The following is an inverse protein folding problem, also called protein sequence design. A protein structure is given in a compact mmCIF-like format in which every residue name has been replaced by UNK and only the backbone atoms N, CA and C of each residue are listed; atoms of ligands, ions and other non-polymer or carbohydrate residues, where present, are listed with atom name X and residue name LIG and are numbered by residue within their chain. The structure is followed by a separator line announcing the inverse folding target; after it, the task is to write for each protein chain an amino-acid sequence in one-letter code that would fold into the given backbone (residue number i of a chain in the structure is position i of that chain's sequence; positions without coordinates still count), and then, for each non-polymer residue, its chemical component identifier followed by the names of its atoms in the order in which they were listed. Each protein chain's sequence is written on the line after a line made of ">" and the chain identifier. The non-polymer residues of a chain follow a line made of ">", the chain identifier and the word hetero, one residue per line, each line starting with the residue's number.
data_IF_994350652259
#
_entry.id   IF_994350652259
#
_cell.length_a   1.000
_cell.length_b   1.000
_cell.length_c   1.000
_cell.angle_alpha   90.00
_cell.angle_beta   90.00
_cell.angle_gamma   90.00
#
_symmetry.space_group_name_H-M   'P 1'
#
loop_
_entity.id
_entity.type
_entity.pdbx_description
1 polymer ?
#
# COMPACT_ATOMS: atom_id res chain seq x y z
N UNK A 1 -6.12 -18.01 -1.44
CA UNK A 1 -4.61 -18.38 -1.93
C UNK A 1 -4.85 -19.84 -1.33
N UNK A 2 -4.04 -20.68 -2.12
CA UNK A 2 -4.23 -22.38 -2.02
C UNK A 2 -2.60 -22.80 -2.11
N UNK A 3 -2.05 -23.82 -1.10
CA UNK A 3 -0.94 -24.31 -1.65
C UNK A 3 -1.02 -24.91 -2.73
N UNK A 4 0.06 -25.02 -3.46
CA UNK A 4 0.52 -25.95 -4.30
C UNK A 4 0.62 -27.21 -4.04
N UNK A 5 1.08 -27.38 -3.04
CA UNK A 5 1.36 -28.96 -2.59
C UNK A 5 0.51 -28.87 -1.46
N UNK A 6 -0.74 -29.73 -0.53
CA UNK A 6 -1.05 -29.53 0.20
C UNK A 6 -0.23 -30.62 1.24
N UNK A 7 0.51 -31.32 0.94
CA UNK A 7 1.24 -33.07 1.38
C UNK A 7 2.59 -32.34 2.21
N UNK A 8 3.41 -31.24 1.29
CA UNK A 8 4.66 -30.56 1.78
C UNK A 8 4.24 -29.46 2.47
N UNK A 9 3.41 -28.96 3.61
CA UNK A 9 3.26 -27.48 3.57
C UNK A 9 4.66 -26.33 4.29
N UNK A 10 5.48 -27.16 4.45
CA UNK A 10 6.66 -26.20 4.29
C UNK A 10 7.72 -26.19 2.88
N UNK A 11 8.01 -26.66 2.44
CA UNK A 11 8.53 -26.55 0.91
C UNK A 11 7.47 -26.34 -0.41
N UNK A 12 6.18 -26.20 0.15
CA UNK A 12 5.22 -25.88 -0.52
C UNK A 12 4.86 -24.56 -1.52
N UNK A 13 4.97 -24.05 -2.44
CA UNK A 13 4.53 -22.20 -2.70
C UNK A 13 3.16 -22.03 -2.48
N UNK A 14 3.14 -20.77 -2.13
CA UNK A 14 1.35 -20.28 -2.56
C UNK A 14 1.13 -19.76 -3.51
N UNK A 15 -0.48 -20.35 -4.07
CA UNK A 15 -0.81 -19.82 -5.51
C UNK A 15 -2.11 -18.53 -4.88
N UNK A 16 -1.92 -17.37 -5.52
CA UNK A 16 -2.16 -16.63 -5.32
C UNK A 16 -3.51 -15.69 -6.48
N UNK A 17 -4.60 -16.26 -5.66
CA UNK A 17 -6.01 -15.85 -6.74
C UNK A 17 -6.47 -14.82 -6.22
N UNK A 18 -7.20 -13.90 -7.21
CA UNK A 18 -7.94 -12.80 -6.50
C UNK A 18 -9.00 -12.39 -7.93
N UNK A 19 -9.81 -11.48 -7.82
CA UNK A 19 -11.20 -11.50 -8.53
C UNK A 19 -11.26 -9.62 -8.17
N UNK A 20 -10.73 -9.18 -9.27
CA UNK A 20 -11.16 -7.76 -9.34
C UNK A 20 -12.63 -7.50 -9.44
N UNK A 21 -13.15 -6.46 -9.42
CA UNK A 21 -14.16 -5.84 -9.90
C UNK A 21 -14.65 -5.97 -11.16
N UNK A 22 -15.32 -6.68 -11.32
CA UNK A 22 -15.94 -7.41 -12.93
C UNK A 22 -15.77 -8.12 -13.58
N UNK A 23 -13.93 -8.61 -12.98
CA UNK A 23 -13.64 -10.30 -13.67
C UNK A 23 -13.88 -11.51 -12.77
N UNK A 24 -12.97 -12.14 -13.35
CA UNK A 24 -13.76 -13.49 -12.83
C UNK A 24 -11.64 -13.37 -12.02
N UNK A 25 -12.27 -14.66 -11.14
CA UNK A 25 -11.61 -15.17 -10.18
C UNK A 25 -10.29 -15.32 -11.12
N UNK A 26 -9.19 -15.14 -10.94
CA UNK A 26 -7.55 -15.80 -11.61
C UNK A 26 -6.39 -15.43 -11.04
N UNK A 27 -5.58 -16.31 -11.13
CA UNK A 27 -4.18 -15.80 -11.06
C UNK A 27 -3.86 -14.75 -10.97
N UNK A 28 -2.64 -14.06 -9.81
CA UNK A 28 -2.55 -12.45 -9.88
C UNK A 28 -1.67 -12.13 -10.96
N UNK A 29 -0.57 -13.33 -11.19
CA UNK A 29 0.08 -13.10 -12.76
C UNK A 29 -0.29 -12.91 -13.97
N UNK A 30 -1.86 -13.35 -13.89
CA UNK A 30 -2.57 -12.72 -15.00
C UNK A 30 -3.00 -11.17 -14.74
N UNK A 31 -3.15 -10.39 -14.41
CA UNK A 31 -4.15 -9.31 -13.72
C UNK A 31 -3.46 -8.15 -14.59
N UNK A 32 -3.83 -7.42 -14.74
CA UNK A 32 -3.32 -6.34 -15.06
C UNK A 32 -2.06 -5.34 -13.82
N UNK A 33 -1.13 -4.56 -14.47
CA UNK A 33 0.00 -3.38 -13.25
C UNK A 33 -1.14 -3.13 -11.89
N UNK A 34 -1.92 -2.22 -12.28
CA UNK A 34 -2.62 -1.63 -11.51
C UNK A 34 -3.65 -2.49 -10.53
N UNK A 35 -3.90 -3.67 -11.32
CA UNK A 35 -4.34 -5.08 -10.06
C UNK A 35 -3.40 -5.25 -9.74
N UNK A 36 -2.01 -6.19 -10.09
CA UNK A 36 -1.46 -6.81 -9.48
C UNK A 36 -1.02 -5.91 -8.20
N UNK A 37 -1.14 -4.42 -8.55
CA UNK A 37 -0.99 -3.70 -7.31
C UNK A 37 -1.59 -3.80 -6.52
N UNK A 38 -3.00 -3.53 -6.24
CA UNK A 38 -3.93 -3.59 -5.27
C UNK A 38 -4.65 -4.78 -4.40
N UNK A 39 -3.80 -5.80 -5.93
CA UNK A 39 -3.87 -6.98 -4.66
C UNK A 39 -2.56 -7.50 -3.91
N UNK A 40 -1.64 -7.07 -4.68
CA UNK A 40 -0.10 -7.30 -3.44
C UNK A 40 -0.15 -6.24 -1.73
N UNK A 41 -0.50 -4.98 -2.63
CA UNK A 41 -1.20 -4.01 -1.36
C UNK A 41 -2.06 -4.41 -0.12
N UNK A 42 -3.23 -5.17 -0.60
CA UNK A 42 -4.07 -5.84 -0.05
C UNK A 42 -3.79 -7.18 0.92
N UNK A 43 -2.52 -8.02 0.63
CA UNK A 43 -1.95 -8.42 0.90
C UNK A 43 -0.98 -8.21 2.18
N UNK A 44 -0.22 -7.48 1.66
CA UNK A 44 0.79 -6.68 2.38
C UNK A 44 0.34 -5.98 4.23
N UNK A 45 -1.40 -5.42 3.34
CA UNK A 45 -1.82 -4.52 4.46
C UNK A 45 -3.13 -5.45 5.56
N UNK A 46 -3.21 -7.02 4.79
CA UNK A 46 -3.48 -8.15 5.38
C UNK A 46 -2.72 -8.59 6.68
N UNK A 47 -1.37 -8.95 6.23
CA UNK A 47 -0.50 -9.75 6.90
C UNK A 47 -0.01 -8.46 8.51
N UNK A 48 -0.28 -7.01 7.71
CA UNK A 48 -0.34 -5.94 9.25
C UNK A 48 -1.07 -5.77 9.70
N UNK A 49 -2.31 -6.11 9.49
CA UNK A 49 -3.58 -6.35 10.40
C UNK A 49 -3.66 -7.60 11.31
N UNK A 50 -3.39 -8.73 10.51
CA UNK A 50 -2.75 -10.23 11.74
C UNK A 50 -2.00 -10.10 12.93
N UNK A 51 -0.49 -8.74 12.71
CA UNK A 51 0.32 -8.55 13.51
C UNK A 51 0.62 -7.35 13.35
N UNK A 52 -0.27 -6.07 13.79
CA UNK A 52 0.03 -4.97 14.33
C UNK A 52 1.62 -4.36 14.37
N UNK A 53 2.32 -3.80 13.51
CA UNK A 53 3.81 -3.55 14.05
C UNK A 53 3.10 -1.79 14.56
N UNK A 54 4.12 -1.10 15.39
CA UNK A 54 3.87 0.22 16.26
C UNK A 54 3.90 1.44 14.88
N UNK A 55 4.66 0.84 13.97
CA UNK A 55 4.43 1.77 12.80
C UNK A 55 4.60 1.05 11.08
N UNK A 56 4.75 2.06 10.08
CA UNK A 56 4.70 1.27 8.89
C UNK A 56 4.85 2.49 7.88
N UNK A 57 6.01 1.60 7.07
CA UNK A 57 6.66 2.78 5.99
C UNK A 57 6.41 2.87 5.00
N UNK A 58 5.47 3.46 3.97
CA UNK A 58 5.10 3.03 2.27
C UNK A 58 5.99 4.23 1.47
N UNK A 59 6.52 3.30 0.57
CA UNK A 59 7.19 4.25 -0.64
C UNK A 59 6.34 3.98 -1.89
N UNK A 60 6.19 5.01 -2.11
CA UNK A 60 5.46 5.12 -3.12
C UNK A 60 4.59 4.03 -4.09
N UNK A 61 3.62 3.64 -2.71
CA UNK A 61 2.78 1.99 -3.34
C UNK A 61 1.56 2.28 -3.86
N UNK A 62 1.48 3.71 -3.83
CA UNK A 62 0.13 3.96 -4.77
C UNK A 62 0.46 4.87 -6.17
N UNK A 63 1.26 4.62 -6.54
CA UNK A 63 2.10 5.38 -8.11
C UNK A 63 1.28 4.61 -9.25
N UNK A 64 1.02 3.24 -8.88
CA UNK A 64 0.32 2.15 -9.99
C UNK A 64 -1.14 2.31 -9.88
N UNK A 65 -1.42 2.85 -9.13
CA UNK A 65 -3.28 2.71 -9.11
C UNK A 65 -3.97 3.81 -9.40
N UNK A 66 -5.01 3.74 -9.71
CA UNK A 66 -6.01 4.94 -10.33
C UNK A 66 -6.51 5.63 -9.07
N UNK A 67 -7.13 7.04 -9.50
CA UNK A 67 -7.91 7.88 -8.22
C UNK A 67 -8.99 6.95 -7.42
N UNK A 68 -9.54 6.04 -7.92
CA UNK A 68 -10.50 5.20 -7.24
C UNK A 68 -10.15 4.55 -5.99
N UNK A 69 -8.82 3.76 -6.43
CA UNK A 69 -8.22 2.61 -6.16
C UNK A 69 -7.44 3.08 -4.88
N UNK A 70 -6.34 4.76 -5.45
CA UNK A 70 -5.95 5.57 -4.87
C UNK A 70 -6.88 5.56 -3.03
N UNK A 71 -8.34 6.45 -3.77
CA UNK A 71 -9.46 6.42 -2.62
C UNK A 71 -9.32 5.89 -1.63
N UNK A 72 -9.54 3.85 -2.15
CA UNK A 72 -9.75 2.62 -1.29
C UNK A 72 -8.23 2.48 -0.35
N UNK A 73 -6.91 2.99 -1.17
CA UNK A 73 -6.13 2.54 -0.16
C UNK A 73 -6.02 3.95 0.90
N UNK A 74 -6.21 4.88 0.49
CA UNK A 74 -6.16 6.14 1.66
C UNK A 74 -7.63 5.74 2.93
N UNK A 75 -8.76 5.59 2.11
CA UNK A 75 -9.76 4.86 3.19
C UNK A 75 -8.75 3.70 4.71
N UNK A 76 -8.52 2.95 4.02
CA UNK A 76 -7.81 1.75 4.43
C UNK A 76 -6.68 1.90 5.46
N UNK A 77 -5.67 3.26 5.16
CA UNK A 77 -4.67 3.56 5.75
C UNK A 77 -5.09 4.23 6.80
N UNK A 78 -5.85 5.15 6.96
CA UNK A 78 -7.46 5.72 7.79
C UNK A 78 -7.24 5.45 9.07
N UNK A 79 -7.99 4.00 8.73
CA UNK A 79 -8.69 3.19 9.61
C UNK A 79 -7.37 2.25 10.56
N UNK A 80 -6.62 2.04 9.74
CA UNK A 80 -5.14 1.18 10.48
C UNK A 80 -4.28 2.11 11.54
N UNK A 81 -4.52 3.43 10.87
CA UNK A 81 -3.33 4.59 11.77
C UNK A 81 -4.01 4.60 13.23
N UNK A 82 -5.35 4.47 13.45
CA UNK A 82 -5.79 4.66 14.86
C UNK A 82 -5.29 3.84 15.41
N UNK A 83 -4.34 2.59 15.41
CA UNK A 83 -3.53 2.10 16.06
C UNK A 83 -1.89 1.32 15.53
N UNK A 84 -1.61 1.79 14.41
CA UNK A 84 -0.64 1.94 13.52
C UNK A 84 -0.25 3.31 13.02
N UNK A 85 1.09 3.83 13.55
CA UNK A 85 1.90 4.69 12.53
C UNK A 85 2.10 5.03 10.92
N UNK A 86 1.22 5.30 10.31
CA UNK A 86 1.93 5.45 9.17
C UNK A 86 2.88 6.61 8.33
N UNK A 87 3.73 6.33 7.59
CA UNK A 87 4.89 6.80 6.97
C UNK A 87 4.72 7.13 5.74
N UNK A 88 4.11 7.42 5.11
CA UNK A 88 3.58 7.27 3.17
C UNK A 88 4.54 8.69 2.57
N UNK A 89 5.34 7.76 1.75
CA UNK A 89 6.01 8.61 1.09
C UNK A 89 5.41 8.73 -0.63
N UNK A 90 4.96 9.56 -1.25
CA UNK A 90 4.16 10.11 -2.48
C UNK A 90 4.02 11.40 -2.84
N UNK A 91 3.56 11.41 -4.07
CA UNK A 91 3.03 12.39 -4.90
C UNK A 91 1.67 13.00 -5.51
N UNK A 92 1.03 11.28 -4.42
CA UNK A 92 -0.46 11.49 -4.45
C UNK A 92 -1.10 12.95 -3.80
N UNK A 93 -1.75 13.74 -4.86
CA UNK A 93 -2.38 14.76 -4.30
C UNK A 93 -3.21 14.28 -2.65
N UNK A 94 -4.27 13.21 -3.22
CA UNK A 94 -5.34 12.79 -2.51
C UNK A 94 -4.54 11.66 -1.48
N UNK A 95 -3.56 10.80 -1.16
CA UNK A 95 -2.82 10.43 -0.05
C UNK A 95 -2.30 11.90 0.52
N UNK A 96 -1.98 12.87 0.15
CA UNK A 96 -1.64 13.59 1.12
C UNK A 96 -2.12 14.53 2.02
N UNK A 97 -3.80 14.55 1.52
CA UNK A 97 -4.76 14.97 1.83
C UNK A 97 -5.33 14.34 3.01
N UNK A 98 -4.92 13.19 3.57
CA UNK A 98 -5.44 12.40 4.26
C UNK A 98 -4.87 12.67 6.00
N UNK A 99 -3.10 12.53 5.42
CA UNK A 99 -1.76 12.87 6.26
C UNK A 99 -2.64 13.96 7.37
N UNK A 100 -1.83 13.85 8.40
CA UNK A 100 -2.12 14.51 9.99
C UNK A 100 -1.07 15.99 9.77
N UNK A 101 0.13 15.42 8.81
CA UNK A 101 1.27 16.05 8.76
C UNK A 101 1.94 15.65 7.67
N UNK A 102 2.69 16.72 7.36
CA UNK A 102 3.35 16.37 5.80
C UNK A 102 4.47 17.27 6.04
N UNK A 103 5.71 16.56 5.36
CA UNK A 103 7.25 16.55 5.39
C UNK A 103 7.17 16.70 3.84
N UNK A 104 7.90 17.95 3.28
CA UNK A 104 8.12 18.15 1.98
C UNK A 104 9.81 18.37 2.14
N UNK A 105 10.30 17.48 0.90
CA UNK A 105 11.78 17.40 1.14
C UNK A 105 11.90 18.32 -0.59
N UNK A 106 12.75 19.42 -0.48
CA UNK A 106 13.49 20.78 -1.21
C UNK A 106 14.54 20.48 -1.34
N UNK A 107 15.20 20.84 -2.41
CA UNK A 107 16.52 21.08 -2.97
C UNK A 107 16.40 22.77 -3.07
N UNK A 108 16.94 23.89 -2.17
CA UNK A 108 17.00 25.32 -2.43
C UNK A 108 18.60 25.73 -3.15
N UNK A 109 19.61 24.66 -2.74
CA UNK A 109 20.76 24.51 -3.28
C UNK A 109 21.21 22.89 -3.99
N UNK A 110 21.86 22.81 -5.22
CA UNK A 110 21.96 21.82 -6.04
C UNK A 110 22.72 20.68 -5.31
N UNK A 111 22.27 19.42 -4.95
CA UNK A 111 23.19 18.22 -4.02
C UNK A 111 22.47 18.44 -2.78
N UNK A 112 21.78 19.70 -2.20
CA UNK A 112 21.07 19.88 -0.72
C UNK A 112 19.92 19.75 -0.25
N UNK A 113 19.43 18.63 0.03
CA UNK A 113 18.26 18.63 0.19
C UNK A 113 17.63 19.19 1.60
N UNK A 114 16.79 19.91 1.89
CA UNK A 114 16.31 20.58 3.08
C UNK A 114 14.61 20.27 3.47
N UNK A 115 14.26 20.47 4.29
CA UNK A 115 12.84 19.60 4.87
C UNK A 115 12.06 20.60 5.51
N UNK A 116 11.12 20.86 4.83
CA UNK A 116 10.08 21.58 5.53
C UNK A 116 8.66 20.92 5.87
N UNK A 117 8.11 21.71 7.00
CA UNK A 117 6.62 20.60 7.50
C UNK A 117 5.72 21.63 7.72
N UNK A 118 4.50 20.88 7.26
CA UNK A 118 3.29 21.59 7.52
C UNK A 118 2.74 20.32 8.22
N UNK A 119 1.61 20.70 9.72
CA UNK A 119 0.89 20.35 10.44
C UNK A 119 -0.76 20.50 10.44
N UNK A 120 -1.83 19.87 9.76
CA UNK A 120 -3.21 20.13 9.65
C UNK A 120 -3.68 19.70 11.14
N UNK A 121 -4.74 20.73 11.37
CA UNK A 121 -5.20 20.77 12.49
C UNK A 121 -6.16 20.08 12.34
#
# INVERSE_FOLDING_TARGET
>A
MSLIDADDVLESGIDIIAQPPGKRLQNVLLLSGGEKAMAALALVLGIFHYRPSPFCLLDEVDAPLDEANVGRFVDKVREMAESTQFIVITHNKRTMEMARALYGVTMEEAGVSKLVSVKFD
#
